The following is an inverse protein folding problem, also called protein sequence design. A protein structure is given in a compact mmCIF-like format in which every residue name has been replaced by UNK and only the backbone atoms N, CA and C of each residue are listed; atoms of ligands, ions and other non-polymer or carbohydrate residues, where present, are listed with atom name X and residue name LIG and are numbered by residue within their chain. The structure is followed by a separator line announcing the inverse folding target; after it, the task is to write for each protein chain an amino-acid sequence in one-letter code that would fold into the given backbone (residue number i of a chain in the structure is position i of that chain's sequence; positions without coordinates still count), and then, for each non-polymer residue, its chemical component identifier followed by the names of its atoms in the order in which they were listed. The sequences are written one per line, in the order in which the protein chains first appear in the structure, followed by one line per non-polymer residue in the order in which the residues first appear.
data_IF_549772943155
#
_entry.id   IF_549772943155
#
_cell.length_a   1.000
_cell.length_b   1.000
_cell.length_c   1.000
_cell.angle_alpha   90.00
_cell.angle_beta   90.00
_cell.angle_gamma   90.00
#
_symmetry.space_group_name_H-M   'P 1'
#
loop_
_entity.id
_entity.type
_entity.pdbx_description
1 polymer ?
#
# COMPACT_ATOMS: atom_id res chain seq x y z
N UNK A 1 10.47 -34.19 -18.11
CA UNK A 1 9.90 -32.34 -18.54
C UNK A 1 10.02 -31.86 -16.89
N UNK A 2 10.85 -31.09 -16.92
CA UNK A 2 11.47 -30.41 -15.74
C UNK A 2 10.94 -29.34 -15.54
N UNK A 3 9.88 -28.91 -14.97
CA UNK A 3 9.00 -27.28 -14.33
C UNK A 3 10.62 -26.78 -13.73
N UNK A 4 9.56 -25.30 -14.34
CA UNK A 4 10.71 -24.24 -14.43
C UNK A 4 10.52 -23.90 -13.18
N UNK A 5 12.01 -23.55 -12.73
CA UNK A 5 12.54 -22.72 -11.32
C UNK A 5 11.58 -21.78 -11.00
N UNK A 6 10.79 -22.24 -9.92
CA UNK A 6 10.11 -21.52 -9.37
C UNK A 6 10.64 -20.11 -8.99
N UNK A 7 10.56 -18.62 -9.33
CA UNK A 7 11.36 -17.45 -8.50
C UNK A 7 11.91 -17.80 -7.41
N UNK A 8 13.56 -17.83 -7.28
CA UNK A 8 13.86 -17.72 -6.24
C UNK A 8 13.17 -16.77 -4.48
N UNK A 9 12.47 -18.15 -4.11
CA UNK A 9 11.76 -17.99 -2.96
C UNK A 9 12.81 -17.85 -1.79
N UNK A 10 12.32 -16.30 -1.45
CA UNK A 10 13.02 -15.50 -0.68
C UNK A 10 13.99 -16.34 0.52
N UNK A 11 14.95 -16.48 0.45
CA UNK A 11 15.52 -17.60 1.64
C UNK A 11 16.25 -16.65 2.25
N UNK A 12 16.13 -16.62 3.77
CA UNK A 12 16.43 -14.95 4.54
C UNK A 12 18.12 -15.76 4.85
N UNK A 13 18.96 -17.04 4.49
CA UNK A 13 19.46 -17.48 4.54
C UNK A 13 20.57 -17.66 3.30
N UNK A 14 21.68 -16.58 3.55
CA UNK A 14 22.71 -16.64 2.27
C UNK A 14 24.29 -17.52 2.43
N UNK A 15 24.47 -18.23 4.01
CA UNK A 15 24.80 -19.36 3.49
C UNK A 15 24.83 -20.37 2.57
N UNK A 16 25.69 -20.52 1.81
CA UNK A 16 25.19 -21.32 0.66
C UNK A 16 25.15 -23.40 1.21
N UNK A 17 25.54 -23.10 2.31
CA UNK A 17 25.37 -24.52 2.94
C UNK A 17 24.45 -25.04 3.89
N UNK A 18 23.46 -24.40 4.18
CA UNK A 18 22.57 -24.54 5.52
C UNK A 18 21.02 -24.36 4.57
N UNK A 19 20.67 -25.76 4.80
CA UNK A 19 19.26 -26.53 4.76
C UNK A 19 18.17 -24.96 5.82
N UNK A 20 18.40 -24.03 6.29
CA UNK A 20 18.05 -23.48 7.06
C UNK A 20 17.19 -22.16 6.47
N UNK A 21 15.73 -22.65 5.74
CA UNK A 21 15.27 -21.26 5.26
C UNK A 21 15.38 -20.17 5.77
N UNK A 22 15.03 -19.89 7.47
CA UNK A 22 14.71 -18.61 7.70
C UNK A 22 15.47 -18.60 8.94
N UNK A 23 15.56 -17.01 9.12
CA UNK A 23 16.52 -17.41 9.97
C UNK A 23 16.59 -16.19 10.75
N UNK A 24 16.64 -15.78 12.29
CA UNK A 24 16.90 -14.09 12.86
C UNK A 24 17.42 -13.21 12.75
N UNK A 25 17.32 -12.06 12.42
CA UNK A 25 17.68 -11.25 11.92
C UNK A 25 17.11 -9.92 12.54
N UNK A 26 18.70 -9.24 13.24
CA UNK A 26 18.54 -8.02 14.10
C UNK A 26 17.55 -7.16 13.40
N UNK A 27 17.09 -5.99 14.32
CA UNK A 27 16.86 -4.67 14.19
C UNK A 27 17.46 -4.16 13.17
N UNK A 28 18.92 -4.02 13.38
CA UNK A 28 20.33 -3.01 12.59
C UNK A 28 19.79 -3.43 11.38
N UNK A 29 20.35 -4.96 11.22
CA UNK A 29 20.49 -5.87 10.15
C UNK A 29 19.20 -5.79 8.85
N UNK A 30 18.28 -5.86 9.46
CA UNK A 30 16.45 -4.98 8.91
C UNK A 30 16.71 -4.05 8.34
N UNK A 31 17.30 -2.78 8.70
CA UNK A 31 17.59 -1.87 8.56
C UNK A 31 18.38 -1.45 7.35
N UNK A 32 19.55 -1.99 7.82
CA UNK A 32 20.73 -2.13 6.78
C UNK A 32 20.64 -3.08 5.47
N UNK A 33 19.48 -3.77 5.08
CA UNK A 33 19.37 -4.93 4.14
C UNK A 33 18.23 -3.67 3.78
N UNK A 34 17.62 -2.88 4.05
CA UNK A 34 16.16 -1.76 3.28
C UNK A 34 16.30 -0.69 2.51
N UNK A 35 16.81 -0.98 1.36
CA UNK A 35 16.79 -0.34 0.34
C UNK A 35 15.94 0.69 0.17
N UNK A 36 15.42 2.36 0.30
CA UNK A 36 14.69 2.89 -1.09
C UNK A 36 15.22 3.39 -1.81
N UNK A 37 14.60 2.91 -2.90
CA UNK A 37 14.85 3.71 -4.15
C UNK A 37 13.91 4.11 -4.65
N UNK A 38 13.93 5.31 -4.46
CA UNK A 38 12.51 6.43 -4.79
C UNK A 38 12.78 7.14 -6.41
N UNK A 39 13.62 6.52 -6.96
CA UNK A 39 13.58 6.84 -8.50
C UNK A 39 13.60 5.41 -9.78
N UNK A 40 14.31 4.84 -8.62
CA UNK A 40 14.00 3.90 -9.73
C UNK A 40 12.91 2.36 -9.24
N UNK A 41 11.88 2.59 -9.13
CA UNK A 41 10.95 1.41 -8.70
C UNK A 41 10.82 0.43 -9.54
N UNK A 42 11.95 -0.81 -9.76
CA UNK A 42 12.09 -2.11 -10.48
C UNK A 42 10.25 -2.63 -10.74
N UNK A 43 9.16 -2.03 -9.40
CA UNK A 43 8.23 -1.90 -10.15
C UNK A 43 7.27 -1.28 -11.69
N UNK A 44 6.22 -2.50 -12.03
CA UNK A 44 5.97 -1.80 -12.92
C UNK A 44 5.08 -0.85 -13.05
N UNK A 45 5.03 0.61 -13.38
CA UNK A 45 4.21 1.51 -13.36
C UNK A 45 2.72 1.18 -13.18
N UNK A 46 1.92 1.45 -12.47
CA UNK A 46 0.76 0.96 -12.31
C UNK A 46 0.28 1.23 -13.13
N UNK A 47 -0.90 0.02 -13.65
CA UNK A 47 -1.57 0.25 -14.89
C UNK A 47 -3.11 1.28 -14.45
N UNK A 48 -3.55 2.18 -15.80
CA UNK A 48 -4.08 2.84 -15.49
C UNK A 48 -5.59 2.67 -14.87
N UNK A 49 -6.75 3.33 -14.22
CA UNK A 49 -7.87 2.42 -13.34
C UNK A 49 -8.42 2.64 -14.31
N UNK A 50 -9.70 1.71 -14.15
CA UNK A 50 -10.37 0.82 -14.76
C UNK A 50 -11.51 2.15 -15.05
N UNK A 51 -11.86 2.19 -16.28
CA UNK A 51 -12.99 3.33 -17.43
C UNK A 51 -13.74 3.80 -16.13
N UNK A 52 -14.04 4.52 -15.63
CA UNK A 52 -14.67 5.17 -14.26
C UNK A 52 -14.35 5.27 -13.30
N UNK A 53 -13.42 4.82 -12.82
CA UNK A 53 -13.05 4.09 -11.41
C UNK A 53 -11.75 5.60 -11.97
N UNK A 54 -10.52 5.46 -10.38
CA UNK A 54 -9.79 6.40 -9.99
C UNK A 54 -9.22 5.48 -9.29
N UNK A 55 -7.68 5.89 -8.87
CA UNK A 55 -6.79 4.79 -8.26
C UNK A 55 -6.76 4.82 -7.12
N UNK A 56 -7.51 5.60 -6.22
CA UNK A 56 -7.78 5.25 -5.30
C UNK A 56 -8.88 4.43 -4.74
N UNK A 57 -9.69 4.79 -5.76
CA UNK A 57 -10.66 3.43 -5.68
C UNK A 57 -10.62 2.20 -5.69
N UNK A 58 -9.47 1.95 -6.51
CA UNK A 58 -9.36 0.45 -6.94
C UNK A 58 -8.59 -0.28 -5.92
N UNK A 59 -7.35 0.84 -5.72
CA UNK A 59 -6.42 0.69 -4.17
C UNK A 59 -7.49 0.38 -2.63
N UNK A 60 -8.47 1.41 -2.66
CA UNK A 60 -9.79 0.72 -1.61
C UNK A 60 -9.87 -0.11 -1.94
N UNK A 61 -10.52 -0.66 -2.84
CA UNK A 61 -11.36 -2.03 -2.74
C UNK A 61 -10.14 -3.09 -2.97
N UNK A 62 -8.86 -2.88 -3.67
CA UNK A 62 -7.73 -3.87 -3.28
C UNK A 62 -7.75 -4.40 -1.81
N UNK A 63 -7.36 -3.00 -1.30
CA UNK A 63 -6.77 -3.18 0.41
C UNK A 63 -8.37 -4.06 1.26
N UNK A 64 -9.19 -3.49 0.74
CA UNK A 64 -10.20 -4.38 1.87
C UNK A 64 -10.59 -5.84 1.61
N UNK A 65 -9.72 -6.23 0.48
CA UNK A 65 -9.65 -8.08 0.10
C UNK A 65 -8.33 -7.97 0.87
N UNK A 66 -7.04 -7.34 0.98
CA UNK A 66 -5.96 -7.37 2.08
C UNK A 66 -6.01 -7.62 3.59
N UNK A 67 -6.57 -6.18 3.83
CA UNK A 67 -6.18 -5.69 5.29
C UNK A 67 -7.86 -6.21 6.04
N UNK A 68 -7.65 -6.91 6.97
CA UNK A 68 -8.99 -7.13 8.12
C UNK A 68 -8.85 -6.43 9.58
N UNK A 69 -7.59 -5.54 9.41
CA UNK A 69 -7.57 -4.58 10.77
C UNK A 69 -8.97 -3.34 10.88
N UNK A 70 -9.11 -3.53 12.16
CA UNK A 70 -10.83 -2.68 12.28
C UNK A 70 -10.45 -1.36 12.05
N UNK A 71 -10.00 -0.84 12.53
CA UNK A 71 -9.80 0.70 11.78
C UNK A 71 -9.60 1.25 10.28
N UNK A 72 -8.82 0.35 9.61
CA UNK A 72 -8.84 0.09 8.00
C UNK A 72 -10.16 -0.30 8.09
N UNK A 73 -11.41 -1.30 8.21
CA UNK A 73 -12.33 -1.36 7.77
C UNK A 73 -13.50 -0.44 8.31
N UNK A 74 -12.90 0.52 9.47
CA UNK A 74 -14.04 1.55 9.83
C UNK A 74 -13.81 2.85 8.72
N UNK A 75 -12.79 2.48 8.13
CA UNK A 75 -12.43 4.15 7.47
C UNK A 75 -12.90 3.25 5.93
N UNK A 76 -12.67 2.77 5.45
CA UNK A 76 -13.30 1.96 4.43
C UNK A 76 -14.66 2.15 4.23
N UNK A 77 -15.60 1.59 5.52
CA UNK A 77 -16.79 1.53 5.68
C UNK A 77 -17.40 3.06 5.39
N UNK A 78 -17.02 4.02 6.20
CA UNK A 78 -17.04 5.62 5.83
C UNK A 78 -16.62 6.26 4.30
N UNK A 79 -15.60 5.46 3.96
CA UNK A 79 -15.03 6.16 2.43
C UNK A 79 -15.66 5.74 1.38
N UNK A 80 -16.24 4.85 1.33
CA UNK A 80 -16.69 4.35 0.14
C UNK A 80 -17.65 4.52 -0.56
N UNK A 81 -18.76 5.25 0.27
CA UNK A 81 -19.95 6.09 -0.35
C UNK A 81 -19.41 7.25 -1.21
N UNK A 82 -18.03 7.87 -1.10
CA UNK A 82 -17.69 9.23 -1.05
C UNK A 82 -16.90 9.13 -2.12
N UNK A 83 -16.33 7.76 -2.55
CA UNK A 83 -15.24 7.87 -3.63
C UNK A 83 -15.16 6.98 -5.05
N UNK A 84 -16.45 6.87 -5.35
CA UNK A 84 -17.40 5.76 -6.09
C UNK A 84 -16.75 6.27 -7.29
N UNK A 85 -16.48 7.75 -7.72
CA UNK A 85 -16.33 8.60 -9.20
C UNK A 85 -15.00 9.59 -8.55
N UNK A 86 -14.00 9.95 -9.18
CA UNK A 86 -12.76 10.94 -9.48
C UNK A 86 -13.65 11.80 -9.09
N UNK A 87 -14.49 12.46 -9.54
CA UNK A 87 -15.31 13.38 -9.11
C UNK A 87 -15.69 13.74 -7.87
N UNK A 88 -16.20 12.72 -7.39
CA UNK A 88 -16.71 12.86 -5.92
C UNK A 88 -15.56 12.78 -4.52
N UNK A 89 -14.33 12.25 -5.43
CA UNK A 89 -13.04 12.08 -4.81
C UNK A 89 -12.67 13.64 -4.67
N UNK A 90 -12.80 14.00 -5.69
CA UNK A 90 -12.56 15.84 -5.95
C UNK A 90 -13.66 16.71 -4.68
N UNK A 91 -14.17 16.43 -4.93
CA UNK A 91 -15.89 16.92 -4.27
C UNK A 91 -15.39 16.83 -2.94
N UNK A 92 -15.37 15.33 -2.53
CA UNK A 92 -14.66 15.35 -0.82
C UNK A 92 -13.49 15.25 -0.62
N UNK A 93 -12.87 15.93 -1.24
CA UNK A 93 -11.17 15.97 -0.97
C UNK A 93 -10.74 16.18 0.42
N UNK A 94 -10.93 17.02 1.46
CA UNK A 94 -10.90 17.26 2.41
C UNK A 94 -11.30 16.54 3.74
N UNK A 95 -12.52 15.77 3.23
CA UNK A 95 -12.93 15.04 4.14
C UNK A 95 -12.56 13.55 3.91
N UNK A 96 -11.87 13.26 2.92
CA UNK A 96 -11.07 12.13 2.51
C UNK A 96 -9.35 12.09 3.17
N UNK A 97 -9.16 13.08 2.79
CA UNK A 97 -7.50 13.90 3.08
C UNK A 97 -7.64 14.25 5.05
N UNK A 98 -8.64 14.31 5.86
CA UNK A 98 -8.83 14.50 7.35
C UNK A 98 -9.28 13.26 7.88
N UNK A 99 -9.73 12.02 6.81
CA UNK A 99 -9.67 10.85 7.36
C UNK A 99 -8.66 9.71 7.25
N UNK A 100 -7.90 10.19 6.28
CA UNK A 100 -7.01 9.42 6.07
C UNK A 100 -5.91 9.93 7.09
N UNK A 101 -5.58 10.77 7.72
CA UNK A 101 -4.67 11.55 8.73
C UNK A 101 -5.19 11.17 10.04
N UNK A 102 -6.04 11.07 10.12
CA UNK A 102 -6.93 10.59 11.82
C UNK A 102 -6.22 9.19 11.78
N UNK A 103 -6.22 8.49 10.90
CA UNK A 103 -5.95 6.89 10.78
C UNK A 103 -4.39 6.60 11.28
N UNK A 104 -3.52 8.19 10.93
CA UNK A 104 -2.22 7.79 11.18
C UNK A 104 -2.15 7.65 12.36
N UNK A 105 -2.28 6.51 12.70
CA UNK A 105 -1.68 6.24 14.78
C UNK A 105 -1.02 4.93 14.87
N UNK A 106 0.06 4.92 15.69
CA UNK A 106 0.27 3.71 15.76
C UNK A 106 -0.38 2.60 16.95
N UNK A 107 -1.51 3.28 17.20
CA UNK A 107 -2.18 2.32 18.23
C UNK A 107 -3.19 1.42 16.77
N UNK A 108 -3.16 2.03 16.13
CA UNK A 108 -3.86 1.09 14.84
C UNK A 108 -2.86 1.25 13.85
N UNK A 109 -1.65 0.38 14.14
CA UNK A 109 -0.15 0.24 13.40
C UNK A 109 -0.60 -1.29 11.92
N UNK A 110 -1.77 -1.75 12.41
CA UNK A 110 -1.92 -2.96 11.28
C UNK A 110 -3.01 -2.34 10.38
N UNK A 111 -3.04 -0.92 10.00
CA UNK A 111 -3.99 -0.29 9.58
C UNK A 111 -3.39 0.47 8.32
N UNK A 112 -1.73 0.91 9.10
CA UNK A 112 -1.13 2.38 8.61
C UNK A 112 -0.09 1.63 7.47
N UNK A 113 -0.02 0.33 6.70
CA UNK A 113 0.15 -0.05 5.84
C UNK A 113 -0.35 0.57 4.09
N UNK A 114 -2.30 0.16 4.28
CA UNK A 114 -3.20 0.88 3.95
C UNK A 114 -2.88 1.96 3.86
N UNK A 115 -3.30 2.54 4.50
CA UNK A 115 -3.49 4.11 4.79
C UNK A 115 -2.31 4.72 4.08
N UNK A 116 -1.11 4.28 4.62
CA UNK A 116 0.10 5.37 3.65
C UNK A 116 -0.25 4.82 2.13
N UNK A 117 -0.41 3.72 1.90
CA UNK A 117 -0.84 3.25 0.29
C UNK A 117 -1.70 4.56 -0.44
N UNK A 118 -2.64 4.16 0.42
CA UNK A 118 -4.18 5.30 -0.11
C UNK A 118 -4.01 7.18 0.12
N UNK A 119 -2.87 7.49 0.88
CA UNK A 119 -2.14 8.50 1.04
C UNK A 119 -1.59 9.01 -0.49
N UNK A 120 -0.57 7.81 -0.85
CA UNK A 120 -0.03 7.64 -2.59
C UNK A 120 -1.04 7.78 -3.86
N UNK A 121 -1.95 7.06 -3.36
CA UNK A 121 -2.90 6.97 -4.46
C UNK A 121 -4.16 8.05 -4.93
N UNK A 122 -4.03 8.82 -3.60
CA UNK A 122 -5.04 9.92 -3.45
C UNK A 122 -4.30 11.23 -3.58
N UNK A 123 -3.00 11.41 -3.30
CA UNK A 123 -2.23 12.01 -4.40
C UNK A 123 -2.15 12.21 -5.72
N UNK A 124 -2.05 10.54 -6.47
CA UNK A 124 -2.00 10.71 -7.69
C UNK A 124 -3.22 11.24 -8.18
N UNK A 125 -4.50 10.95 -8.31
CA UNK A 125 -5.99 11.32 -7.93
C UNK A 125 -6.20 12.76 -8.37
N UNK A 126 -5.11 13.80 -7.50
CA UNK A 126 -5.83 15.15 -7.22
C UNK A 126 -4.49 15.72 -7.44
N UNK A 127 -3.50 15.30 -7.91
CA UNK A 127 -2.43 16.19 -8.63
C UNK A 127 -2.33 17.48 -7.85
N UNK A 128 -2.19 18.62 -8.43
CA UNK A 128 -1.97 19.85 -7.97
C UNK A 128 -2.86 20.38 -6.78
N UNK A 129 -3.54 20.11 -6.81
CA UNK A 129 -4.85 20.57 -6.03
C UNK A 129 -4.63 19.78 -4.46
N UNK A 130 -3.69 18.60 -4.21
CA UNK A 130 -2.98 18.11 -2.90
C UNK A 130 -2.33 19.03 -2.33
N UNK A 131 -2.00 20.18 -2.55
CA UNK A 131 -0.71 21.15 -2.02
C UNK A 131 -1.21 22.56 -1.87
N UNK A 132 -1.78 22.95 -0.78
CA UNK A 132 -2.36 23.88 -0.24
C UNK A 132 -2.14 25.37 -1.18
#
# INVERSE_FOLDING_TARGET
MATPSYAAVKCLNTSSSSRKRFVFKSFTKRVEELDINVYRSIDEVKAEPSSGSSFFLDALVEWRELNTAEDFISFYDEMIPLVQTLPQIVLHREKIFSGLLQRVNMAARLSLEPIFMLIAEFARDILEEFLP
#
